data_IF_816948975099
#
_entry.id   IF_816948975099
#
_cell.length_a   1.000
_cell.length_b   1.000
_cell.length_c   1.000
_cell.angle_alpha   90.00
_cell.angle_beta   90.00
_cell.angle_gamma   90.00
#
_symmetry.space_group_name_H-M   'P 1'
#
loop_
_entity.id
_entity.type
_entity.pdbx_description
1 polymer ?
#
# COMPACT_ATOMS: atom_id res chain seq x y z
N UNK A 1 -10.16 22.98 -15.50
CA UNK A 1 -8.86 22.82 -15.89
C UNK A 1 -8.04 22.81 -14.54
N UNK A 2 -7.82 23.79 -13.88
CA UNK A 2 -6.73 24.15 -12.98
C UNK A 2 -7.03 23.13 -11.66
N UNK A 3 -8.64 22.49 -11.48
CA UNK A 3 -8.83 21.29 -10.16
C UNK A 3 -7.88 20.13 -11.11
N UNK A 4 -8.29 19.44 -12.22
CA UNK A 4 -7.79 18.17 -12.29
C UNK A 4 -6.48 17.93 -12.62
N UNK A 5 -5.80 18.91 -12.98
CA UNK A 5 -3.85 19.36 -12.72
C UNK A 5 -3.57 19.41 -11.28
N UNK A 6 -4.29 19.69 -10.40
CA UNK A 6 -3.77 19.75 -8.77
C UNK A 6 -3.81 18.69 -8.47
N UNK A 7 -4.25 17.27 -8.64
CA UNK A 7 -4.43 16.15 -8.25
C UNK A 7 -3.39 15.53 -8.33
N UNK A 8 -2.41 15.32 -9.85
CA UNK A 8 -1.71 14.71 -10.35
C UNK A 8 -0.36 15.72 -9.53
N UNK A 9 -0.31 16.95 -9.64
CA UNK A 9 0.89 17.60 -9.16
C UNK A 9 0.93 17.11 -7.31
N UNK A 10 0.32 17.15 -6.74
CA UNK A 10 0.03 17.37 -5.53
C UNK A 10 0.72 15.27 -4.98
N UNK A 11 1.19 14.07 -5.78
CA UNK A 11 1.57 13.37 -6.02
C UNK A 11 3.05 13.59 -6.15
N UNK A 12 3.11 14.24 -7.62
CA UNK A 12 4.57 14.06 -8.30
C UNK A 12 5.59 15.53 -8.03
N UNK A 13 4.80 16.01 -7.41
CA UNK A 13 5.74 17.53 -6.76
C UNK A 13 6.55 16.90 -5.31
N UNK A 14 5.74 15.77 -4.61
CA UNK A 14 6.13 15.73 -3.20
C UNK A 14 7.55 14.57 -3.67
N UNK A 15 7.22 14.22 -4.65
CA UNK A 15 8.00 12.91 -4.98
C UNK A 15 9.24 13.46 -5.52
N UNK A 16 8.99 14.04 -6.56
CA UNK A 16 10.59 15.30 -7.11
C UNK A 16 11.47 15.60 -5.68
N UNK A 17 10.21 16.56 -5.13
CA UNK A 17 11.30 17.28 -3.86
C UNK A 17 11.65 16.29 -2.88
N UNK A 18 10.79 15.52 -2.18
CA UNK A 18 12.06 14.10 -1.34
C UNK A 18 13.10 13.52 -1.84
N UNK A 19 13.30 13.15 -3.15
CA UNK A 19 14.28 13.33 -3.89
C UNK A 19 15.21 14.23 -3.75
N UNK A 20 14.78 15.35 -4.10
CA UNK A 20 16.21 16.34 -3.84
C UNK A 20 16.36 17.11 -2.39
N UNK A 21 15.63 16.52 -1.45
CA UNK A 21 15.61 16.57 0.04
C UNK A 21 15.90 15.49 0.60
N UNK A 22 17.06 14.75 0.22
CA UNK A 22 17.22 13.67 1.15
C UNK A 22 17.53 13.65 2.85
N UNK A 23 18.01 14.82 3.28
CA UNK A 23 18.13 15.43 4.80
C UNK A 23 16.62 15.08 5.17
N UNK A 24 15.11 15.03 4.70
CA UNK A 24 14.01 14.52 5.12
C UNK A 24 14.11 12.67 5.22
N UNK A 25 14.80 12.14 5.33
CA UNK A 25 14.50 10.69 5.48
C UNK A 25 15.01 10.77 7.40
N UNK A 26 15.23 11.87 7.80
CA UNK A 26 15.83 11.54 9.13
C UNK A 26 13.88 11.85 9.87
N UNK A 27 13.30 12.01 9.44
CA UNK A 27 11.97 11.91 9.36
C UNK A 27 11.17 10.85 9.53
N UNK A 28 11.24 10.06 9.05
CA UNK A 28 11.24 8.34 8.27
C UNK A 28 10.42 7.83 9.73
N UNK A 29 10.58 7.81 10.46
CA UNK A 29 10.08 7.44 11.85
C UNK A 29 8.56 7.90 11.72
N UNK A 30 8.21 9.08 11.23
CA UNK A 30 6.55 9.49 10.81
C UNK A 30 5.61 9.08 10.28
N UNK A 31 6.26 8.34 9.19
CA UNK A 31 5.53 7.43 8.21
C UNK A 31 4.75 6.32 8.85
N UNK A 32 5.06 5.73 9.72
CA UNK A 32 4.45 5.01 10.75
C UNK A 32 3.09 5.92 10.82
N UNK A 33 3.43 7.01 11.98
CA UNK A 33 2.19 7.78 12.41
C UNK A 33 1.18 8.24 11.48
N UNK A 34 1.76 9.05 10.42
CA UNK A 34 1.00 9.41 9.37
C UNK A 34 0.05 8.19 8.40
N UNK A 35 0.50 6.75 8.32
CA UNK A 35 -0.24 5.73 7.69
C UNK A 35 -1.17 5.46 8.92
N UNK A 36 -1.45 5.36 10.25
CA UNK A 36 -2.26 5.44 11.29
C UNK A 36 -3.10 6.23 11.03
N UNK A 37 -2.95 7.64 11.05
CA UNK A 37 -3.64 8.64 11.55
C UNK A 37 -4.92 8.47 10.13
N UNK A 38 -3.88 8.30 8.54
CA UNK A 38 -4.99 7.90 7.71
C UNK A 38 -5.70 6.74 7.93
N UNK A 39 -5.26 5.75 7.99
CA UNK A 39 -6.09 4.58 8.56
C UNK A 39 -7.37 4.97 9.65
N UNK A 40 -6.60 5.61 10.59
CA UNK A 40 -7.46 6.21 11.56
C UNK A 40 -8.90 6.78 10.67
N UNK A 41 -8.62 8.04 9.87
CA UNK A 41 -9.54 8.73 9.45
C UNK A 41 -10.52 7.61 8.52
N UNK A 42 -9.57 7.24 7.93
CA UNK A 42 -10.65 6.09 7.25
C UNK A 42 -11.72 5.08 8.20
N UNK A 43 -11.27 4.39 9.32
CA UNK A 43 -11.73 3.75 9.73
C UNK A 43 -13.27 4.65 10.47
N UNK A 44 -12.66 5.70 11.18
CA UNK A 44 -13.62 6.72 11.41
C UNK A 44 -15.17 6.74 10.43
N UNK A 45 -14.94 7.09 8.98
CA UNK A 45 -16.16 6.62 8.02
C UNK A 45 -16.50 5.40 8.02
N UNK A 46 -16.26 4.12 8.81
CA UNK A 46 -16.50 2.92 8.54
C UNK A 46 -17.39 2.61 9.09
N UNK A 47 -18.79 2.14 8.50
CA UNK A 47 -19.45 1.09 9.41
C UNK A 47 -18.81 -0.39 9.08
N UNK A 48 -19.15 -0.86 10.01
CA UNK A 48 -18.58 -2.49 10.13
C UNK A 48 -19.65 -2.74 9.57
N UNK A 49 -20.95 -2.73 9.22
CA UNK A 49 -22.33 -3.55 8.45
C UNK A 49 -21.87 -3.34 7.18
N UNK A 50 -21.60 -2.34 6.36
CA UNK A 50 -21.01 -1.41 5.75
C UNK A 50 -19.89 -2.20 4.35
N UNK A 51 -18.95 -3.19 5.09
CA UNK A 51 -17.46 -3.82 5.45
C UNK A 51 -18.81 -5.46 4.87
N UNK A 52 -19.15 -5.54 3.24
CA UNK A 52 -19.18 -7.34 2.99
C UNK A 52 -18.19 -7.84 2.38
N UNK A 53 -17.85 -9.00 2.63
CA UNK A 53 -17.15 -9.83 2.35
C UNK A 53 -17.48 -10.34 0.73
N UNK A 54 -16.42 -10.29 0.21
CA UNK A 54 -17.40 -10.71 -1.35
C UNK A 54 -16.11 -11.55 -1.78
N UNK A 55 -16.34 -12.68 -2.61
CA UNK A 55 -15.25 -13.55 -3.18
C UNK A 55 -14.74 -12.70 -3.85
N UNK A 56 -14.27 -11.88 -4.55
CA UNK A 56 -13.44 -10.70 -5.25
C UNK A 56 -12.54 -10.65 -4.64
N UNK A 57 -12.63 -10.63 -3.17
CA UNK A 57 -11.81 -9.71 -1.87
C UNK A 57 -10.67 -10.75 -1.83
N UNK A 58 -10.83 -12.38 -2.11
CA UNK A 58 -10.07 -13.35 -1.58
C UNK A 58 -9.88 -13.91 -2.72
N UNK A 59 -10.43 -13.52 -3.80
CA UNK A 59 -9.51 -13.72 -5.56
C UNK A 59 -8.83 -12.67 -5.78
N UNK A 60 -8.84 -11.55 -5.21
CA UNK A 60 -7.56 -10.10 -5.60
C UNK A 60 -5.97 -10.69 -4.36
N UNK A 61 -6.39 -11.42 -3.16
CA UNK A 61 -5.58 -11.47 -2.40
C UNK A 61 -4.90 -12.96 -3.03
N UNK A 62 -5.94 -13.90 -3.95
CA UNK A 62 -4.85 -15.01 -4.09
C UNK A 62 -3.86 -14.95 -5.53
N UNK A 63 -4.33 -13.74 -6.01
CA UNK A 63 -4.04 -13.44 -7.29
C UNK A 63 -2.90 -12.04 -6.94
N UNK A 64 -2.85 -11.65 -5.96
CA UNK A 64 -1.75 -10.83 -5.68
C UNK A 64 -0.76 -11.66 -5.43
N UNK A 65 -1.01 -13.09 -4.68
CA UNK A 65 0.11 -14.23 -4.11
C UNK A 65 0.65 -14.61 -6.02
N UNK A 66 0.10 -14.65 -6.68
CA UNK A 66 0.03 -15.60 -7.96
C UNK A 66 1.29 -14.80 -8.41
N UNK A 67 0.88 -13.73 -8.37
CA UNK A 67 1.58 -12.40 -9.55
C UNK A 67 3.03 -12.47 -8.73
N UNK A 68 3.11 -12.15 -7.18
CA UNK A 68 4.35 -12.30 -6.59
C UNK A 68 5.15 -13.49 -6.58
N UNK A 69 4.69 -14.68 -6.33
CA UNK A 69 5.50 -16.03 -6.72
C UNK A 69 5.70 -15.87 -8.71
N UNK A 70 5.44 -15.65 -9.29
CA UNK A 70 5.04 -15.74 -10.56
C UNK A 70 6.42 -14.65 -11.07
N UNK A 71 6.45 -13.35 -10.55
CA UNK A 71 6.79 -12.56 -10.82
C UNK A 71 8.46 -13.04 -10.76
N UNK A 72 8.38 -13.56 -8.95
CA UNK A 72 9.84 -14.09 -8.40
C UNK A 72 10.61 -14.87 -9.65
N UNK A 73 9.72 -16.32 -9.83
CA UNK A 73 10.09 -16.90 -10.63
C UNK A 73 10.30 -16.59 -12.11
N UNK A 74 9.96 -15.57 -12.87
CA UNK A 74 10.35 -14.99 -14.14
C UNK A 74 11.66 -14.18 -13.92
N UNK A 75 11.41 -13.50 -13.23
CA UNK A 75 12.77 -12.45 -13.32
C UNK A 75 13.74 -13.21 -12.80
N UNK A 76 13.57 -14.46 -12.15
CA UNK A 76 14.95 -15.09 -11.56
C UNK A 76 15.17 -15.87 -13.18
N UNK A 77 14.38 -16.91 -13.31
CA UNK A 77 14.59 -17.29 -14.72
C UNK A 77 15.49 -16.41 -15.78
N UNK A 78 15.12 -14.90 -16.04
CA UNK A 78 15.32 -14.57 -17.06
C UNK A 78 16.84 -13.77 -16.98
N UNK A 79 16.51 -13.13 -15.79
CA UNK A 79 17.91 -12.27 -15.60
C UNK A 79 18.95 -13.06 -14.93
N UNK A 80 18.77 -14.29 -13.93
CA UNK A 80 19.41 -14.83 -13.30
C UNK A 80 20.22 -14.47 -12.03
N UNK A 81 19.22 -12.92 -11.91
CA UNK A 81 19.85 -12.20 -10.41
C UNK A 81 18.80 -12.65 -9.24
N UNK A 82 19.12 -12.91 -8.28
CA UNK A 82 18.49 -13.28 -6.83
C UNK A 82 18.11 -12.10 -6.28
N UNK A 83 18.62 -11.01 -6.28
CA UNK A 83 17.84 -9.49 -5.79
C UNK A 83 17.16 -8.69 -6.62
N UNK A 84 17.28 -8.73 -7.67
CA UNK A 84 15.99 -8.46 -8.52
C UNK A 84 14.46 -9.59 -8.50
N UNK A 85 15.23 -10.99 -8.74
CA UNK A 85 14.06 -11.63 -8.52
C UNK A 85 13.15 -11.23 -7.35
N UNK A 86 13.69 -11.25 -6.12
CA UNK A 86 13.37 -11.10 -4.62
C UNK A 86 12.44 -9.44 -4.95
N UNK A 87 13.51 -8.36 -5.52
CA UNK A 87 12.43 -7.21 -5.52
C UNK A 87 11.21 -6.94 -6.16
N UNK A 88 11.27 -8.24 -7.28
CA UNK A 88 10.29 -8.34 -8.10
C UNK A 88 8.70 -9.46 -7.15
N UNK A 89 9.17 -9.84 -6.58
CA UNK A 89 8.24 -10.90 -5.11
C UNK A 89 7.63 -9.79 -5.03
N UNK A 90 8.60 -9.19 -3.89
CA UNK A 90 8.31 -7.96 -3.17
C UNK A 90 6.94 -7.21 -3.70
N UNK A 91 7.52 -6.24 -5.04
CA UNK A 91 6.51 -5.56 -5.64
C UNK A 91 5.10 -6.25 -5.82
N UNK A 92 5.37 -7.54 -6.38
CA UNK A 92 4.17 -8.16 -6.94
C UNK A 92 2.98 -8.61 -5.81
N UNK A 93 3.61 -9.42 -4.64
CA UNK A 93 3.17 -9.91 -3.40
C UNK A 93 2.35 -8.21 -2.77
N UNK A 94 3.02 -6.88 -3.23
CA UNK A 94 2.10 -6.12 -2.80
C UNK A 94 0.87 -5.90 -2.07
N UNK A 95 -0.16 -6.13 -0.75
CA UNK A 95 -1.65 -5.52 -0.94
C UNK A 95 -1.87 -4.28 -1.16
N UNK A 96 -3.31 -4.28 -1.27
CA UNK A 96 -4.02 -3.04 -1.38
C UNK A 96 -3.67 -1.70 -0.68
N UNK A 97 -2.88 -0.95 -1.48
CA UNK A 97 -2.65 0.32 -0.86
C UNK A 97 -3.62 1.13 0.54
N UNK A 98 -2.96 1.33 1.63
CA UNK A 98 -3.79 2.41 2.15
C UNK A 98 -4.69 3.73 1.65
N UNK A 99 -3.45 4.32 0.79
CA UNK A 99 -4.45 5.44 0.21
C UNK A 99 -5.59 4.69 -0.86
N UNK A 100 -5.91 3.73 -1.22
CA UNK A 100 -6.84 3.54 -2.06
C UNK A 100 -8.10 3.80 -1.99
N UNK A 101 -8.45 3.64 -0.79
CA UNK A 101 -9.79 3.93 0.15
C UNK A 101 -10.01 5.27 0.34
N UNK A 102 -9.17 6.29 0.31
CA UNK A 102 -9.10 7.83 0.10
C UNK A 102 -9.24 8.26 -1.33
N UNK A 103 -8.39 7.64 -2.25
CA UNK A 103 -8.65 7.92 -3.33
C UNK A 103 -10.04 7.71 -4.01
N UNK A 104 -10.28 6.19 -3.70
CA UNK A 104 -11.77 6.46 -4.19
C UNK A 104 -12.72 7.02 -3.35
N UNK A 105 -12.74 7.17 -2.44
CA UNK A 105 -13.26 8.25 -1.86
C UNK A 105 -13.53 9.20 -2.78
N UNK A 106 -12.40 10.10 -3.28
CA UNK A 106 -12.37 11.00 -4.40
C UNK A 106 -12.94 10.72 -5.56
N UNK A 107 -12.72 9.78 -6.12
CA UNK A 107 -13.54 9.66 -7.16
C UNK A 107 -15.00 9.33 -7.05
N UNK A 108 -15.92 9.11 -5.84
CA UNK A 108 -17.26 8.64 -5.40
C UNK A 108 -17.36 7.59 -5.74
N UNK A 109 -16.09 6.33 -5.70
CA UNK A 109 -16.84 4.76 -5.42
C UNK A 109 -17.17 4.17 -4.13
N UNK A 110 -16.88 2.93 -4.38
CA UNK A 110 -17.51 2.32 -3.05
C UNK A 110 -16.61 1.95 -2.18
N UNK A 111 -16.12 2.69 -1.27
CA UNK A 111 -15.01 3.05 -0.32
C UNK A 111 -14.98 1.90 0.42
N UNK A 112 -16.63 1.13 0.72
CA UNK A 112 -16.75 0.34 2.02
C UNK A 112 -16.22 -1.14 1.18
N UNK A 113 -16.32 -1.33 -0.20
CA UNK A 113 -15.31 -2.13 -1.13
C UNK A 113 -13.94 -2.62 -1.19
N UNK A 114 -13.48 -0.97 -1.32
CA UNK A 114 -12.16 -0.88 -1.03
C UNK A 114 -11.17 -1.23 0.46
N UNK A 115 -12.45 -0.55 1.06
CA UNK A 115 -11.57 -1.51 2.72
C UNK A 115 -11.54 -2.33 2.79
N UNK A 116 -12.64 -3.48 2.75
CA UNK A 116 -13.43 -4.71 2.74
C UNK A 116 -11.89 -5.51 2.23
N UNK A 117 -11.16 -4.91 0.95
CA UNK A 117 -10.39 -5.66 -0.13
C UNK A 117 -8.95 -5.04 0.70
N UNK A 118 -8.43 -3.90 1.47
CA UNK A 118 -7.95 -3.84 1.95
C UNK A 118 -7.34 -4.33 3.18
N UNK A 119 -8.28 -4.44 4.21
CA UNK A 119 -8.38 -5.74 5.34
C UNK A 119 -8.09 -7.21 4.60
N UNK A 120 -8.72 -7.60 3.61
CA UNK A 120 -8.67 -8.99 3.65
C UNK A 120 -7.21 -8.93 3.14
N UNK A 121 -6.96 -8.14 2.08
CA UNK A 121 -5.03 -8.70 1.01
C UNK A 121 -4.22 -8.46 2.36
N UNK A 122 -4.02 -7.22 3.12
CA UNK A 122 -3.46 -6.87 3.87
C UNK A 122 -2.95 -7.89 5.01
N UNK A 123 -4.19 -8.56 5.43
CA UNK A 123 -4.26 -9.53 6.67
C UNK A 123 -4.00 -11.19 6.19
N UNK A 124 -4.79 -11.16 5.03
CA UNK A 124 -4.01 -12.24 4.25
C UNK A 124 -2.75 -12.34 3.82
N UNK A 125 -2.01 -11.30 3.34
CA UNK A 125 -0.71 -11.47 2.71
C UNK A 125 0.38 -11.33 4.21
N UNK A 126 -0.45 -10.61 5.41
CA UNK A 126 0.48 -10.90 6.39
C UNK A 126 0.64 -12.03 7.00
N UNK A 127 -0.84 -13.08 7.18
CA UNK A 127 -0.51 -14.28 7.54
C UNK A 127 0.17 -15.40 6.18
N UNK A 128 0.51 -15.04 4.87
CA UNK A 128 1.07 -15.79 4.01
C UNK A 128 2.87 -15.87 4.22
N UNK A 129 3.16 -14.44 4.14
CA UNK A 129 4.28 -14.09 4.54
C UNK A 129 5.19 -14.62 5.07
N UNK A 130 5.63 -15.00 6.11
CA UNK A 130 5.88 -16.19 7.08
C UNK A 130 6.40 -16.80 5.88
N UNK A 131 5.82 -17.83 5.68
CA UNK A 131 5.55 -19.31 4.77
C UNK A 131 6.19 -18.67 3.41
N UNK A 132 5.97 -17.87 2.72
CA UNK A 132 6.53 -16.92 1.78
C UNK A 132 7.94 -16.73 1.67
N UNK A 133 8.53 -16.11 2.50
CA UNK A 133 9.59 -15.53 3.03
C UNK A 133 11.24 -16.49 3.43
N UNK A 134 10.55 -17.63 3.92
CA UNK A 134 10.97 -18.72 3.84
C UNK A 134 11.94 -19.77 2.84
N UNK A 135 10.52 -19.09 1.76
CA UNK A 135 10.62 -19.72 0.64
C UNK A 135 11.66 -18.97 -0.44
N UNK A 136 11.27 -17.75 -0.31
CA UNK A 136 12.25 -16.98 -1.12
C UNK A 136 13.41 -16.34 -0.73
N UNK A 137 13.74 -16.12 0.72
CA UNK A 137 14.85 -15.66 1.22
C UNK A 137 15.66 -16.89 1.79
N UNK A 138 15.58 -17.86 2.07
CA UNK A 138 16.08 -19.30 2.21
C UNK A 138 16.36 -19.35 3.64
N UNK A 139 16.04 -18.13 4.37
CA UNK A 139 16.07 -18.07 5.78
C UNK A 139 14.69 -17.35 6.44
N UNK A 140 13.97 -17.99 6.87
CA UNK A 140 12.91 -17.30 7.64
C UNK A 140 13.20 -18.02 9.33
N UNK A 141 13.83 -16.84 9.42
CA UNK A 141 13.71 -16.48 11.56
C UNK A 141 12.53 -16.42 11.89
N UNK A 142 11.72 -17.40 12.64
CA UNK A 142 10.37 -17.00 13.86
C UNK A 142 10.48 -15.60 14.00
N UNK A 143 11.35 -15.24 14.08
CA UNK A 143 11.41 -13.97 15.29
C UNK A 143 10.90 -12.91 13.91
N UNK A 144 11.84 -13.25 12.97
CA UNK A 144 11.31 -12.30 11.61
C UNK A 144 10.29 -11.97 11.19
N UNK A 145 9.37 -13.36 11.39
CA UNK A 145 7.80 -13.95 10.92
C UNK A 145 6.80 -12.81 11.79
N UNK A 146 7.27 -12.86 12.63
CA UNK A 146 6.62 -12.75 14.31
C UNK A 146 6.90 -10.43 14.52
N UNK A 147 7.89 -10.50 13.58
CA UNK A 147 8.38 -8.81 13.76
C UNK A 147 7.47 -7.95 12.99
N UNK A 148 7.14 -9.14 11.04
CA UNK A 148 6.63 -8.34 10.43
C UNK A 148 4.91 -8.27 10.83
N UNK A 149 3.77 -9.39 11.53
CA UNK A 149 3.08 -9.71 11.64
C UNK A 149 2.40 -8.25 12.98
N UNK A 150 3.45 -8.65 14.30
CA UNK A 150 3.07 -7.50 14.44
C UNK A 150 3.23 -6.12 14.47
N UNK A 151 4.09 -5.79 13.91
CA UNK A 151 4.46 -4.52 13.21
C UNK A 151 3.04 -4.36 11.95
N UNK A 152 2.99 -5.24 11.41
CA UNK A 152 1.07 -5.17 10.33
C UNK A 152 -0.16 -5.08 11.36
N UNK A 153 -0.12 -6.13 12.44
CA UNK A 153 -1.35 -5.78 13.52
C UNK A 153 -1.47 -4.45 14.43
N UNK A 154 -0.20 -4.23 14.27
CA UNK A 154 -0.29 -2.85 15.58
C UNK A 154 -0.54 -1.32 14.55
N UNK A 155 -0.23 -1.73 13.21
CA UNK A 155 -0.60 -0.40 11.69
C UNK A 155 -2.43 -0.77 11.87
N UNK A 156 -2.60 -1.93 12.21
CA UNK A 156 -4.05 -2.27 11.62
C UNK A 156 -5.28 -2.12 13.02
N UNK A 157 -4.73 -2.45 14.25
CA UNK A 157 -5.64 -3.02 15.08
C UNK A 157 -5.59 -1.81 15.71
N UNK A 158 -4.48 -0.66 16.17
CA UNK A 158 -4.55 0.34 17.00
C UNK A 158 -5.64 2.00 16.33
N UNK A 159 -5.56 1.85 14.95
CA UNK A 159 -5.77 2.90 14.33
C UNK A 159 -7.74 2.45 15.04
N UNK A 160 -8.33 0.90 14.02
CA UNK A 160 -9.49 0.71 14.14
C UNK A 160 -9.54 0.54 15.72
N UNK A 161 -9.16 0.13 16.51
CA UNK A 161 -9.97 0.22 17.72
C UNK A 161 -9.94 1.71 18.65
N UNK A 162 -9.20 2.71 17.78
CA UNK A 162 -9.16 4.04 18.14
C UNK A 162 -10.44 4.60 17.54
N UNK A 163 -10.72 3.93 16.73
CA UNK A 163 -11.38 4.55 15.72
C UNK A 163 -12.89 4.56 16.30
N UNK A 164 -13.38 2.88 16.74
CA UNK A 164 -14.33 2.42 17.31
C UNK A 164 -14.59 2.98 18.89
N UNK A 165 -13.73 3.12 19.71
CA UNK A 165 -13.90 3.93 20.68
C UNK A 165 -14.21 5.50 20.49
N UNK A 166 -13.54 6.14 19.70
CA UNK A 166 -13.89 7.54 19.10
C UNK A 166 -15.94 7.43 18.97
N UNK A 167 -16.22 6.96 17.64
CA UNK A 167 -17.82 6.28 17.20
C UNK A 167 -18.19 6.36 18.00
N UNK A 168 -18.13 5.67 19.54
CA UNK A 168 -18.58 5.52 20.40
C UNK A 168 -19.15 6.85 21.32
N UNK A 169 -18.05 7.13 21.89
CA UNK A 169 -17.85 8.08 22.37
C UNK A 169 -18.60 9.74 22.29
N UNK A 170 -18.36 10.21 20.58
CA UNK A 170 -18.61 10.60 19.53
C UNK A 170 -18.81 10.75 18.64
N UNK A 171 -20.45 9.88 18.25
CA UNK A 171 -21.24 9.79 17.38
C UNK A 171 -20.91 10.32 15.82
N UNK A 172 -20.68 12.10 16.13
CA UNK A 172 -20.30 12.18 15.29
C UNK A 172 -19.34 12.54 14.06
N UNK A 173 -17.84 11.98 14.61
CA UNK A 173 -17.00 11.82 14.09
C UNK A 173 -17.30 11.13 12.96
N UNK A 174 -18.23 10.38 12.44
CA UNK A 174 -18.88 9.63 11.43
C UNK A 174 -18.38 10.17 9.91
N UNK A 175 -18.64 11.51 10.01
CA UNK A 175 -18.92 12.42 8.90
C UNK A 175 -17.59 13.24 9.06
N UNK A 176 -16.57 13.37 9.76
CA UNK A 176 -15.37 13.37 9.85
C UNK A 176 -14.41 13.65 8.80
N UNK A 177 -14.38 11.98 8.06
CA UNK A 177 -13.47 12.06 6.84
C UNK A 177 -13.87 12.61 5.92
N UNK A 178 -15.48 12.83 5.63
CA UNK A 178 -15.86 13.72 4.38
C UNK A 178 -15.19 15.05 4.83
N UNK A 179 -15.45 15.65 6.08
CA UNK A 179 -15.04 17.15 6.39
C UNK A 179 -13.41 17.02 6.07
N UNK A 180 -12.51 16.12 6.13
CA UNK A 180 -10.63 16.34 5.99
C UNK A 180 -9.98 15.76 5.03
N UNK A 181 -11.32 15.58 4.24
CA UNK A 181 -10.86 14.76 2.46
C UNK A 181 -9.59 15.13 2.20
N UNK A 182 -9.60 16.80 2.22
CA UNK A 182 -8.39 17.24 1.64
C UNK A 182 -7.38 17.02 2.13
N UNK A 183 -7.40 17.29 4.03
CA UNK A 183 -6.42 17.23 4.90
C UNK A 183 -5.63 15.72 4.77
N UNK A 184 -6.63 14.63 4.87
CA UNK A 184 -6.19 13.36 4.36
C UNK A 184 -5.22 13.06 3.40
N UNK A 185 -5.27 13.76 2.59
CA UNK A 185 -4.80 13.44 1.08
C UNK A 185 -3.95 14.29 1.41
N UNK A 186 -3.41 15.37 2.08
CA UNK A 186 -2.22 15.91 2.06
C UNK A 186 -0.99 15.44 2.96
N UNK A 187 -2.08 14.74 4.05
CA UNK A 187 -1.34 13.70 5.14
C UNK A 187 -0.30 12.42 4.23
N UNK A 188 -1.34 12.08 2.91
CA UNK A 188 -0.65 11.08 1.92
C UNK A 188 0.59 11.68 1.03
N UNK A 189 0.39 13.33 0.64
CA UNK A 189 1.49 13.76 -0.25
C UNK A 189 2.60 14.08 1.06
N UNK A 190 2.34 14.12 2.35
CA UNK A 190 3.68 14.25 2.96
C UNK A 190 4.10 13.25 3.14
N UNK A 191 3.80 12.07 3.23
CA UNK A 191 4.01 10.43 3.54
C UNK A 191 5.07 10.07 2.24
N UNK A 192 4.74 10.39 1.29
CA UNK A 192 4.99 10.56 -0.27
C UNK A 192 6.50 11.12 -0.17
N UNK A 193 6.20 12.44 0.11
CA UNK A 193 7.84 12.75 0.26
C UNK A 193 8.89 12.79 1.18
N UNK A 194 8.52 12.07 2.37
CA UNK A 194 8.95 11.64 3.26
C UNK A 194 9.80 10.28 2.72
N UNK A 195 9.05 9.08 2.09
CA UNK A 195 9.45 7.96 1.77
C UNK A 195 10.37 8.07 0.28
N UNK A 196 10.02 9.50 -0.28
CA UNK A 196 11.08 9.62 -2.04
C UNK A 196 12.26 10.01 -1.11
N UNK A 197 12.17 11.11 -0.12
CA UNK A 197 13.65 11.20 0.59
C UNK A 197 13.81 10.35 1.69
N UNK A 198 13.70 9.74 1.95
CA UNK A 198 14.46 8.28 2.86
C UNK A 198 14.99 7.03 1.48
N UNK A 199 14.31 7.21 0.23
CA UNK A 199 14.93 6.38 -0.82
C UNK A 199 16.58 6.96 -1.40
N UNK A 200 16.29 8.24 -1.63
CA UNK A 200 17.10 9.19 -2.30
C UNK A 200 18.32 9.24 -1.25
N UNK A 201 18.01 9.45 -0.08
CA UNK A 201 18.89 9.15 1.61
C UNK A 201 19.85 7.55 1.29
N UNK A 202 19.08 6.55 0.72
CA UNK A 202 19.16 4.93 0.62
C UNK A 202 20.18 5.19 -0.30
N UNK A 203 20.47 5.56 -1.64
CA UNK A 203 21.14 5.45 -2.73
C UNK A 203 22.44 6.30 -2.73
N UNK A 204 22.57 7.33 -1.54
CA UNK A 204 23.30 8.30 -1.38
C UNK A 204 24.33 7.64 -0.78
N UNK A 205 23.97 6.71 0.40
CA UNK A 205 24.94 6.03 1.53
C UNK A 205 25.19 4.77 0.69
N UNK A 206 24.70 3.92 -0.19
CA UNK A 206 24.86 3.09 -1.02
C UNK A 206 25.42 3.30 -2.37
N UNK A 207 26.49 4.03 -2.80
CA UNK A 207 26.63 4.10 -4.23
C UNK A 207 26.84 3.04 -5.15
N UNK A 208 27.46 1.72 -4.21
CA UNK A 208 27.55 0.72 -4.91
C UNK A 208 26.25 0.12 -5.30
N UNK A 209 25.09 0.38 -5.05
CA UNK A 209 23.75 0.05 -6.02
C UNK A 209 24.02 0.85 -7.18
N UNK A 210 23.59 -0.36 -7.97
CA UNK A 210 23.81 0.61 -9.80
C UNK A 210 22.70 0.98 -10.45
N UNK A 211 22.44 1.73 -10.74
CA UNK A 211 21.50 3.09 -11.09
C UNK A 211 20.97 2.01 -11.96
N UNK A 212 21.86 0.87 -13.02
CA UNK A 212 20.90 -0.08 -13.72
C UNK A 212 19.78 -1.01 -12.98
N UNK A 213 20.23 -1.68 -11.71
CA UNK A 213 19.21 -2.04 -11.01
C UNK A 213 18.33 -1.47 -10.69
N UNK A 214 17.84 -0.11 -10.02
CA UNK A 214 17.00 0.61 -9.61
C UNK A 214 16.22 1.08 -11.00
N UNK A 215 16.58 1.10 -12.05
CA UNK A 215 15.89 1.49 -13.15
C UNK A 215 15.22 0.01 -14.03
N UNK A 216 15.68 -1.42 -13.27
CA UNK A 216 14.96 -2.35 -14.09
C UNK A 216 14.01 -2.97 -12.78
N UNK A 217 14.36 -2.41 -11.50
CA UNK A 217 13.13 -2.98 -10.42
C UNK A 217 12.05 -1.95 -10.81
N UNK A 218 12.16 -0.30 -11.25
CA UNK A 218 11.17 0.25 -11.43
C UNK A 218 10.35 0.23 -12.61
N UNK A 219 10.84 -0.47 -13.53
CA UNK A 219 10.19 -0.99 -15.09
C UNK A 219 9.62 -2.27 -14.58
N UNK A 220 10.26 -3.32 -14.00
CA UNK A 220 9.63 -4.91 -13.20
C UNK A 220 7.84 -4.13 -12.24
N UNK A 221 8.38 -2.85 -11.54
CA UNK A 221 7.17 -2.47 -10.93
C UNK A 221 6.05 -1.42 -11.68
N UNK A 222 6.16 -1.06 -12.70
CA UNK A 222 5.27 -0.67 -13.25
C UNK A 222 4.70 -1.63 -14.38
N UNK A 223 5.49 -2.66 -14.69
CA UNK A 223 4.10 -3.30 -15.47
C UNK A 223 3.76 -4.05 -14.48
N UNK A 224 4.29 -4.73 -13.37
CA UNK A 224 3.57 -5.46 -12.03
C UNK A 224 2.13 -4.53 -11.47
N UNK A 225 2.45 -3.36 -11.64
CA UNK A 225 1.42 -2.43 -11.02
C UNK A 225 0.12 -2.21 -12.54
N UNK A 226 0.72 -2.45 -13.84
CA UNK A 226 -0.74 -2.38 -14.33
C UNK A 226 -1.16 -3.72 -14.81
N UNK A 227 0.04 -4.90 -14.42
CA UNK A 227 -0.79 -5.90 -14.79
C UNK A 227 -1.39 -5.94 -13.52
N UNK A 228 -1.69 -5.82 -11.90
CA UNK A 228 -2.70 -5.94 -11.03
C UNK A 228 -3.60 -4.91 -11.56
N UNK A 229 -3.74 -3.80 -12.12
CA UNK A 229 -4.69 -2.81 -12.15
C UNK A 229 -5.72 -3.28 -13.11
N UNK A 230 -5.19 -4.08 -14.56
CA UNK A 230 -5.95 -5.00 -15.28
C UNK A 230 -6.68 -5.86 -14.96
N UNK A 231 -5.85 -7.07 -14.07
CA UNK A 231 -6.72 -8.10 -13.18
C UNK A 231 -7.86 -7.57 -12.54
N UNK A 232 -7.38 -6.91 -11.47
CA UNK A 232 -7.89 -6.56 -10.35
C UNK A 232 -9.60 -5.99 -11.23
N UNK A 233 -8.84 -5.16 -12.60
CA UNK A 233 -10.45 -4.69 -13.73
C UNK A 233 -10.73 -5.74 -14.34
N UNK A 234 -10.98 -7.25 -14.18
CA UNK A 234 -11.24 -8.33 -14.94
C UNK A 234 -12.11 -9.00 -13.87
N UNK A 235 -11.56 -9.15 -12.72
CA UNK A 235 -12.26 -10.08 -11.67
C UNK A 235 -13.11 -9.31 -10.62
N UNK A 236 -12.73 -7.61 -11.17
CA UNK A 236 -14.18 -6.82 -10.29
C UNK A 236 -15.34 -7.50 -10.80
N UNK A 237 -16.25 -7.88 -9.65
CA UNK A 237 -17.58 -7.67 -10.24
C UNK A 237 -18.29 -6.50 -11.06
N UNK A 238 -19.61 -6.98 -11.54
CA UNK A 238 -20.11 -5.85 -12.42
C UNK A 238 -20.63 -4.49 -11.24
N UNK A 239 -20.28 -3.65 -11.82
CA UNK A 239 -20.15 -2.54 -11.17
C UNK A 239 -19.36 -1.79 -10.25
N UNK A 240 -18.39 -2.77 -9.73
CA UNK A 240 -17.30 -2.55 -8.83
C UNK A 240 -15.64 -3.10 -9.71
N UNK A 241 -15.98 -3.26 -10.88
CA UNK A 241 -14.50 -3.21 -11.68
C UNK A 241 -13.44 -2.20 -11.49
N UNK A 242 -13.65 -0.78 -11.23
CA UNK A 242 -13.00 -0.13 -10.78
C UNK A 242 -12.75 -0.01 -9.78
N UNK A 243 -13.38 -0.66 -8.70
CA UNK A 243 -13.06 -0.40 -6.89
C UNK A 243 -12.19 -1.58 -7.02
N UNK A 244 -12.07 -3.19 -7.75
CA UNK A 244 -10.99 -3.86 -7.44
C UNK A 244 -10.06 -3.76 -8.01
N UNK A 245 -9.89 -2.50 -9.32
CA UNK A 245 -8.66 -1.87 -9.81
C UNK A 245 -7.72 -1.32 -8.75
N UNK A 246 -7.12 -2.03 -7.66
CA UNK A 246 -6.53 -0.77 -6.79
C UNK A 246 -5.34 -2.08 -6.78
#
# INVERSE_FOLDING_TARGET
MWKTLIRPAMIFIPLGAGLLVPQLAQYSFLIRWLLMTMLLVVFLGLDIKDMKLRKSHFLLLLVNVIIGISAYAIVKWITRDEILAKAAFFVGITPTATAAAVVMGFLNGNVGYVLSSFVVTNVGIAFLMPGLLGWVCGNSSMNFMLRVFESLAFLLVIPYCAAAVIRKIYPAARDLPKKIRTGTFSLWSITLLIIAATAADFFRKNPDVSGWIVAETALIALILCALNFLIGHLLGEKGLRREASQ
#
